data_IF_624461334018
#
_entry.id   IF_624461334018
#
_cell.length_a   1.000
_cell.length_b   1.000
_cell.length_c   1.000
_cell.angle_alpha   90.00
_cell.angle_beta   90.00
_cell.angle_gamma   90.00
#
_symmetry.space_group_name_H-M   'P 1'
#
loop_
_entity.id
_entity.type
_entity.pdbx_description
1 polymer ?
#
# COMPACT_ATOMS: atom_id res chain seq x y z
N UNK A 1 18.79 -9.42 -21.97
CA UNK A 1 17.91 -10.52 -20.24
C UNK A 1 16.72 -9.58 -20.49
N UNK A 2 15.82 -10.46 -20.78
CA UNK A 2 14.07 -9.70 -20.88
C UNK A 2 13.96 -9.25 -19.26
N UNK A 3 13.41 -8.26 -19.52
CA UNK A 3 12.11 -7.56 -18.17
C UNK A 3 10.88 -8.09 -18.18
N UNK A 4 10.91 -9.20 -17.20
CA UNK A 4 9.13 -9.92 -17.37
C UNK A 4 8.54 -8.97 -16.97
N UNK A 5 7.75 -8.29 -17.71
CA UNK A 5 6.48 -7.21 -18.49
C UNK A 5 5.31 -7.69 -17.75
N UNK A 6 5.34 -7.89 -16.13
CA UNK A 6 3.93 -7.74 -15.47
C UNK A 6 3.63 -6.34 -15.16
N UNK A 7 2.27 -5.91 -15.54
CA UNK A 7 1.77 -4.83 -15.07
C UNK A 7 1.62 -4.93 -13.47
N UNK A 8 2.03 -3.61 -12.42
CA UNK A 8 2.47 -3.93 -11.26
C UNK A 8 2.42 -2.52 -10.86
N UNK A 9 1.46 -2.53 -9.84
CA UNK A 9 1.39 -1.21 -9.06
C UNK A 9 1.91 -0.72 -7.42
N UNK A 10 2.52 -0.09 -6.66
CA UNK A 10 2.98 -0.25 -5.57
C UNK A 10 1.70 0.64 -4.54
N UNK A 11 1.11 0.00 -4.12
CA UNK A 11 0.06 1.14 -3.01
C UNK A 11 0.34 0.44 -1.45
N UNK A 12 -0.31 0.92 -0.78
CA UNK A 12 -0.19 0.76 0.56
C UNK A 12 -0.05 2.79 1.60
N UNK A 13 -0.62 2.45 2.97
CA UNK A 13 -0.83 3.27 3.86
C UNK A 13 0.50 4.00 4.21
N UNK A 14 0.80 5.02 4.61
CA UNK A 14 1.78 5.83 5.19
C UNK A 14 1.97 7.08 4.32
N UNK A 15 3.28 7.78 5.00
CA UNK A 15 3.40 8.81 3.67
C UNK A 15 5.22 8.34 3.95
N UNK A 16 5.83 8.36 2.53
CA UNK A 16 7.19 8.51 2.34
C UNK A 16 8.20 9.32 2.83
N UNK A 17 7.27 11.01 2.81
CA UNK A 17 7.75 11.86 3.91
C UNK A 17 8.27 11.42 5.39
N UNK A 18 7.28 10.29 5.80
CA UNK A 18 7.87 10.03 7.24
C UNK A 18 9.18 8.65 6.86
N UNK A 19 9.10 8.24 6.63
CA UNK A 19 9.96 6.82 6.42
C UNK A 19 11.07 7.32 6.91
N UNK A 20 11.92 5.79 7.35
CA UNK A 20 13.13 6.18 7.78
C UNK A 20 13.71 7.05 9.05
N UNK A 21 12.67 8.08 9.52
CA UNK A 21 12.68 8.66 10.44
C UNK A 21 12.43 7.87 11.95
N UNK A 22 13.48 8.88 13.23
CA UNK A 22 13.32 8.30 14.35
C UNK A 22 12.19 8.21 14.69
N UNK A 23 11.42 8.93 14.69
CA UNK A 23 9.31 9.25 14.37
C UNK A 23 8.60 8.46 13.57
N UNK A 24 9.13 7.40 12.97
CA UNK A 24 7.94 6.66 12.30
C UNK A 24 6.79 6.09 12.65
N UNK A 25 5.70 6.68 11.82
CA UNK A 25 4.73 5.72 12.78
C UNK A 25 3.33 5.91 11.76
N UNK A 26 2.33 5.73 11.74
CA UNK A 26 1.47 5.15 10.55
C UNK A 26 -0.04 5.46 11.76
N UNK A 27 -1.11 6.27 11.28
CA UNK A 27 -2.15 6.68 11.96
C UNK A 27 -2.55 5.59 11.44
N UNK A 28 -3.78 5.05 12.68
CA UNK A 28 -4.69 3.38 12.86
C UNK A 28 -5.40 3.96 11.81
N UNK A 29 -6.37 5.65 11.30
CA UNK A 29 -7.00 5.63 9.95
C UNK A 29 -6.33 5.52 9.23
N UNK A 30 -5.36 5.59 8.75
CA UNK A 30 -4.16 5.30 7.27
C UNK A 30 -4.67 3.56 7.18
N UNK A 31 -4.52 3.20 8.54
CA UNK A 31 -4.37 1.35 8.34
C UNK A 31 -5.79 1.18 7.73
N UNK A 32 -6.52 1.31 8.59
CA UNK A 32 -8.27 1.07 8.11
C UNK A 32 -8.68 1.53 7.04
N UNK A 33 -7.99 2.57 6.33
CA UNK A 33 -8.06 2.88 5.18
C UNK A 33 -7.87 1.81 4.23
N UNK A 34 -6.25 1.44 4.21
CA UNK A 34 -5.86 0.23 3.30
C UNK A 34 -6.51 -1.07 3.40
N UNK A 35 -6.84 -1.52 4.73
CA UNK A 35 -7.49 -2.99 4.67
C UNK A 35 -8.63 -2.72 3.76
N UNK A 36 -9.88 -1.16 3.90
CA UNK A 36 -10.73 -1.08 3.11
C UNK A 36 -10.47 -1.35 1.36
N UNK A 37 -9.60 -0.56 0.93
CA UNK A 37 -8.74 -0.74 -0.15
C UNK A 37 -8.47 -2.22 -0.91
N UNK A 38 -7.84 -3.15 0.18
CA UNK A 38 -7.39 -4.56 0.15
C UNK A 38 -8.98 -4.96 -0.26
N UNK A 39 -10.00 -5.20 0.60
CA UNK A 39 -10.96 -5.92 0.60
C UNK A 39 -11.76 -5.32 -0.70
N UNK A 40 -11.93 -4.28 -1.20
CA UNK A 40 -12.57 -3.64 -2.31
C UNK A 40 -11.51 -4.48 -3.50
N UNK A 41 -10.76 -4.24 -3.40
CA UNK A 41 -10.01 -5.59 -4.29
C UNK A 41 -9.84 -6.26 -4.75
N UNK A 42 -10.35 -7.50 -3.26
CA UNK A 42 -10.26 -8.78 -3.13
C UNK A 42 -11.55 -8.75 -4.18
N UNK A 43 -12.99 -8.22 -3.18
CA UNK A 43 -14.18 -8.74 -4.50
C UNK A 43 -14.16 -8.36 -5.92
N UNK A 44 -12.80 -7.41 -6.17
CA UNK A 44 -13.06 -7.53 -7.85
C UNK A 44 -12.40 -8.71 -8.58
N UNK A 45 -11.41 -9.54 -8.00
CA UNK A 45 -10.97 -10.51 -8.66
C UNK A 45 -11.17 -11.51 -8.41
N UNK A 46 -12.01 -11.26 -7.44
CA UNK A 46 -13.16 -13.02 -6.79
C UNK A 46 -14.38 -12.73 -7.63
#
# INVERSE_FOLDING_TARGET
GGDYGLSAVVCGPGSIDQAHKADEFISIDQLASCLTMLDGLGRKIT
#
